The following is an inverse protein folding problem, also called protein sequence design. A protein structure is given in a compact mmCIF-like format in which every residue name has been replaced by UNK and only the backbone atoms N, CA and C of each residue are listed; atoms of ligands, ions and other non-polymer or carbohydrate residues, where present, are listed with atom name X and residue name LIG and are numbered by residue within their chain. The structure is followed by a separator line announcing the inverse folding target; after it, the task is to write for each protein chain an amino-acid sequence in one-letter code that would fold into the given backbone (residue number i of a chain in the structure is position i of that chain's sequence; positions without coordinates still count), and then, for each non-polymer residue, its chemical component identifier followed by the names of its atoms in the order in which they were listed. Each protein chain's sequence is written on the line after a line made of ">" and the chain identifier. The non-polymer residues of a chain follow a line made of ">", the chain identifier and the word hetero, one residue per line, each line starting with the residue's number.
data_IF_635459243623
#
_entry.id   IF_635459243623
#
_cell.length_a   1.000
_cell.length_b   1.000
_cell.length_c   1.000
_cell.angle_alpha   90.00
_cell.angle_beta   90.00
_cell.angle_gamma   90.00
#
_symmetry.space_group_name_H-M   'P 1'
#
loop_
_entity.id
_entity.type
_entity.pdbx_description
1 polymer ?
#
# COMPACT_ATOMS: atom_id res chain seq x y z
N UNK A 1 -26.90 -14.48 11.94
CA UNK A 1 -26.14 -15.68 11.40
C UNK A 1 -24.61 -15.34 11.38
N UNK A 2 -23.28 -14.83 12.23
CA UNK A 2 -22.27 -14.92 11.71
C UNK A 2 -21.73 -16.65 10.96
N UNK A 3 -21.50 -16.25 9.78
CA UNK A 3 -20.67 -17.29 9.24
C UNK A 3 -19.29 -17.30 10.51
N UNK A 4 -18.49 -18.25 10.29
CA UNK A 4 -17.01 -18.97 10.84
C UNK A 4 -16.06 -18.16 9.83
N UNK A 5 -15.24 -17.20 10.51
CA UNK A 5 -13.75 -16.26 9.76
C UNK A 5 -13.44 -18.12 9.39
N UNK A 6 -13.31 -17.76 7.77
CA UNK A 6 -12.03 -18.70 7.19
C UNK A 6 -10.88 -18.62 7.54
N UNK A 7 -10.42 -19.36 8.31
CA UNK A 7 -9.10 -19.28 9.10
C UNK A 7 -8.01 -19.20 7.55
N UNK A 8 -7.77 -17.81 7.93
CA UNK A 8 -6.39 -17.69 6.75
C UNK A 8 -5.10 -18.13 7.58
N UNK A 9 -4.33 -19.70 6.62
CA UNK A 9 -3.10 -19.83 6.80
C UNK A 9 -2.30 -18.82 5.97
N UNK A 10 -1.17 -17.72 6.67
CA UNK A 10 -0.01 -17.36 6.23
C UNK A 10 1.51 -18.43 6.08
N UNK A 11 2.05 -18.21 4.88
CA UNK A 11 2.79 -19.26 4.48
C UNK A 11 4.29 -18.05 4.18
N UNK A 12 5.28 -18.08 5.47
CA UNK A 12 6.49 -17.08 4.81
C UNK A 12 7.79 -17.97 4.66
N UNK A 13 8.58 -18.10 3.40
CA UNK A 13 8.98 -18.93 2.68
C UNK A 13 10.71 -17.64 2.57
N UNK A 14 11.75 -18.32 2.99
CA UNK A 14 13.22 -17.36 3.20
C UNK A 14 14.00 -17.97 2.68
N UNK A 15 15.04 -17.78 1.87
CA UNK A 15 16.22 -18.17 1.81
C UNK A 15 17.14 -18.18 3.18
N UNK A 16 18.09 -18.98 3.66
CA UNK A 16 18.20 -18.43 4.76
C UNK A 16 20.01 -17.81 4.52
N UNK A 17 20.47 -17.66 3.32
CA UNK A 17 21.78 -17.00 2.83
C UNK A 17 21.53 -15.58 3.47
N UNK A 18 22.54 -14.88 3.52
CA UNK A 18 22.67 -13.85 4.36
C UNK A 18 24.17 -13.36 2.91
N UNK A 19 23.24 -12.28 1.94
CA UNK A 19 24.22 -11.81 1.06
C UNK A 19 25.36 -10.70 1.70
N UNK A 20 26.44 -10.91 1.00
CA UNK A 20 27.19 -9.64 1.83
C UNK A 20 27.43 -9.21 0.68
N UNK A 21 27.41 -8.08 0.56
CA UNK A 21 27.62 -6.94 -0.24
C UNK A 21 28.91 -6.53 -1.18
N UNK A 22 30.25 -6.77 0.03
CA UNK A 22 31.39 -6.98 0.08
C UNK A 22 32.10 -8.65 -1.03
N UNK A 23 31.17 -8.79 -1.12
CA UNK A 23 31.86 -10.76 -1.63
C UNK A 23 31.65 -10.42 -2.92
N UNK A 24 32.76 -11.10 -3.87
CA UNK A 24 32.97 -11.03 -4.83
C UNK A 24 31.68 -11.93 -5.99
N UNK A 25 31.25 -12.64 -5.02
CA UNK A 25 30.31 -13.82 -5.41
C UNK A 25 28.73 -13.37 -5.30
N UNK A 26 28.70 -11.66 -4.25
CA UNK A 26 27.23 -11.27 -4.54
C UNK A 26 26.33 -11.32 -5.35
N UNK A 27 26.73 -11.06 -6.59
CA UNK A 27 25.43 -10.79 -7.94
C UNK A 27 25.31 -12.31 -8.01
N UNK A 28 26.41 -13.50 -8.30
CA UNK A 28 26.01 -14.42 -8.54
C UNK A 28 24.91 -15.46 -7.46
N UNK A 29 25.18 -14.89 -6.46
CA UNK A 29 24.44 -15.61 -5.12
C UNK A 29 23.09 -14.60 -5.04
N UNK A 30 23.08 -13.47 -5.54
CA UNK A 30 21.85 -13.11 -5.21
C UNK A 30 21.12 -13.08 -6.54
N UNK A 31 21.47 -13.47 -7.98
CA UNK A 31 20.59 -14.24 -8.65
C UNK A 31 19.85 -15.25 -8.72
N UNK A 32 21.28 -16.48 -7.74
CA UNK A 32 20.86 -17.48 -7.97
C UNK A 32 19.02 -17.87 -6.32
N UNK A 33 19.00 -16.98 -5.58
CA UNK A 33 18.13 -16.81 -4.48
C UNK A 33 17.09 -16.33 -5.19
N UNK A 34 16.89 -15.01 -6.09
CA UNK A 34 15.72 -14.47 -6.75
C UNK A 34 15.11 -15.60 -7.78
N UNK A 35 16.23 -16.09 -8.14
CA UNK A 35 15.09 -17.14 -9.64
C UNK A 35 14.76 -18.59 -8.51
N UNK A 36 15.65 -18.65 -7.85
CA UNK A 36 14.78 -19.95 -7.02
C UNK A 36 13.50 -19.28 -6.17
N UNK A 37 13.85 -18.43 -5.53
CA UNK A 37 12.13 -17.91 -4.64
C UNK A 37 11.20 -17.58 -5.82
N UNK A 38 11.29 -17.06 -6.99
CA UNK A 38 10.60 -16.28 -8.23
C UNK A 38 9.93 -17.75 -8.96
N UNK A 39 11.01 -18.92 -9.43
CA UNK A 39 10.57 -19.63 -10.17
C UNK A 39 9.77 -20.73 -9.11
N UNK A 40 9.66 -20.88 -7.84
CA UNK A 40 8.72 -21.87 -6.98
C UNK A 40 7.96 -20.76 -6.44
N UNK A 41 7.88 -19.66 -6.35
CA UNK A 41 6.69 -18.59 -5.43
C UNK A 41 5.88 -17.82 -6.40
N UNK A 42 6.60 -17.72 -7.74
CA UNK A 42 6.30 -16.63 -8.21
C UNK A 42 6.97 -15.05 -8.32
N UNK A 43 6.94 -15.18 -7.01
CA UNK A 43 7.32 -13.58 -6.54
C UNK A 43 8.66 -13.96 -5.49
N UNK A 44 8.88 -12.70 -5.22
CA UNK A 44 10.83 -12.80 -4.55
C UNK A 44 10.36 -10.94 -4.01
N UNK A 45 11.81 -11.11 -3.04
CA UNK A 45 12.31 -9.31 -2.46
C UNK A 45 13.32 -10.15 -1.77
N UNK A 46 14.17 -8.61 -1.43
CA UNK A 46 15.45 -9.15 -0.36
C UNK A 46 15.14 -7.53 0.58
N UNK A 47 15.53 -8.49 1.96
CA UNK A 47 15.23 -7.61 2.90
C UNK A 47 16.58 -7.43 3.54
N UNK A 48 16.89 -6.68 5.05
CA UNK A 48 18.05 -6.58 5.82
C UNK A 48 17.64 -8.01 6.44
N UNK A 49 19.12 -8.56 6.71
CA UNK A 49 19.18 -9.91 7.17
C UNK A 49 18.76 -9.71 8.59
N UNK A 50 19.07 -8.39 9.32
CA UNK A 50 18.49 -8.33 11.43
C UNK A 50 17.11 -8.02 11.27
N UNK A 51 16.27 -8.24 10.08
CA UNK A 51 15.09 -8.19 10.60
C UNK A 51 14.21 -9.40 10.85
N UNK A 52 13.80 -9.11 12.12
CA UNK A 52 12.70 -10.06 12.84
C UNK A 52 11.77 -11.21 11.72
N UNK A 53 11.61 -12.24 11.80
CA UNK A 53 10.80 -13.34 11.01
C UNK A 53 9.21 -12.85 11.23
N UNK A 54 9.45 -12.28 12.59
CA UNK A 54 7.90 -12.02 12.89
C UNK A 54 7.57 -10.74 12.56
N UNK A 55 8.28 -10.07 12.27
CA UNK A 55 8.14 -8.35 11.48
C UNK A 55 7.39 -8.79 10.31
N UNK A 56 7.97 -9.87 9.95
CA UNK A 56 7.22 -10.31 8.24
C UNK A 56 6.05 -10.78 8.28
N UNK A 57 5.56 -11.40 9.08
CA UNK A 57 3.76 -11.48 9.63
C UNK A 57 2.70 -10.72 9.31
N UNK A 58 3.93 -9.59 10.71
CA UNK A 58 2.82 -8.21 10.60
C UNK A 58 2.78 -7.35 9.36
N UNK A 59 3.82 -7.49 8.51
CA UNK A 59 3.86 -7.22 7.10
C UNK A 59 2.86 -8.18 5.95
N UNK A 60 2.37 -9.34 6.15
CA UNK A 60 1.30 -9.73 5.50
C UNK A 60 0.21 -9.53 5.98
N UNK A 61 -0.10 -9.12 7.29
CA UNK A 61 -1.81 -8.59 7.41
C UNK A 61 -1.45 -7.42 7.78
N UNK A 62 -2.10 -7.19 6.37
CA UNK A 62 -2.96 -5.48 6.03
C UNK A 62 -4.26 -5.35 6.74
N UNK A 63 -4.31 -4.27 7.96
CA UNK A 63 -5.83 -4.15 8.78
C UNK A 63 -6.36 -2.82 8.38
N UNK A 64 -7.11 -2.36 8.06
CA UNK A 64 -7.75 -1.01 7.60
C UNK A 64 -8.16 -0.44 8.78
N UNK A 65 -8.08 0.45 9.53
CA UNK A 65 -9.01 1.04 10.77
C UNK A 65 -9.82 2.08 9.03
N UNK A 66 -11.19 2.05 9.86
CA UNK A 66 -12.41 2.82 8.81
C UNK A 66 -12.98 4.09 10.09
N UNK A 67 -12.90 5.31 9.87
CA UNK A 67 -13.21 6.46 10.70
C UNK A 67 -13.92 7.39 10.01
N UNK A 68 -15.19 8.36 10.41
CA UNK A 68 -15.14 9.45 10.15
C UNK A 68 -14.32 9.76 9.49
N UNK A 69 -14.65 11.50 8.48
CA UNK A 69 -13.65 12.33 8.15
C UNK A 69 -12.85 12.83 9.48
N UNK A 70 -11.98 13.12 10.16
CA UNK A 70 -11.44 13.62 11.33
C UNK A 70 -10.98 14.91 10.64
N UNK A 71 -10.27 15.76 11.90
CA UNK A 71 -9.25 16.55 11.90
C UNK A 71 -7.87 16.14 10.91
N UNK A 72 -7.71 17.22 10.10
CA UNK A 72 -6.13 17.41 9.01
C UNK A 72 -4.68 16.96 10.13
N UNK A 73 -4.89 17.99 11.14
CA UNK A 73 -3.95 18.03 12.15
C UNK A 73 -3.65 16.24 13.22
N UNK A 74 -4.99 15.79 13.21
CA UNK A 74 -5.20 14.28 13.80
C UNK A 74 -4.39 13.54 13.03
N UNK A 75 -4.82 13.74 11.65
CA UNK A 75 -4.91 12.26 10.53
C UNK A 75 -3.05 12.28 10.16
N UNK A 76 -2.75 13.90 10.18
CA UNK A 76 -1.07 13.76 9.90
C UNK A 76 -0.38 13.76 11.07
N UNK A 77 -0.70 13.60 12.49
CA UNK A 77 -0.10 13.47 13.29
C UNK A 77 -0.12 12.07 13.67
N UNK A 78 -1.01 11.24 13.15
CA UNK A 78 -1.27 9.53 13.41
C UNK A 78 -0.01 8.97 11.97
N UNK A 79 -0.03 9.66 10.96
CA UNK A 79 0.49 9.59 9.80
C UNK A 79 2.29 9.51 10.22
N UNK A 80 2.76 10.67 10.98
CA UNK A 80 4.15 11.45 11.12
C UNK A 80 4.44 10.51 12.07
N UNK A 81 3.98 9.94 12.96
CA UNK A 81 3.98 9.69 14.37
C UNK A 81 5.40 8.54 14.56
N UNK A 82 6.37 9.40 15.48
CA UNK A 82 7.83 8.47 15.73
C UNK A 82 8.58 8.59 14.44
N UNK A 83 7.94 9.74 13.49
CA UNK A 83 9.13 9.56 12.65
C UNK A 83 9.62 11.19 12.62
N UNK A 84 11.17 10.83 11.90
CA UNK A 84 11.53 12.53 11.76
C UNK A 84 11.75 13.04 10.10
N UNK A 85 10.20 13.46 9.68
CA UNK A 85 10.05 14.26 8.80
C UNK A 85 10.39 15.60 8.09
N UNK A 86 11.36 15.25 7.00
CA UNK A 86 11.66 16.56 6.51
C UNK A 86 10.36 17.70 6.03
N UNK A 87 10.81 19.27 6.01
CA UNK A 87 9.83 20.10 5.69
C UNK A 87 9.16 19.82 3.94
N UNK A 88 10.14 19.40 3.21
CA UNK A 88 9.71 18.58 1.51
C UNK A 88 8.29 17.38 1.86
N UNK A 89 8.61 16.89 2.96
CA UNK A 89 7.50 15.44 2.96
C UNK A 89 6.72 15.95 3.82
N UNK A 90 6.79 16.89 4.67
CA UNK A 90 5.36 17.46 5.27
C UNK A 90 4.41 18.08 4.48
N UNK A 91 5.10 18.84 3.45
CA UNK A 91 4.41 19.64 2.75
C UNK A 91 3.62 19.06 1.41
N UNK A 92 4.59 17.89 0.99
CA UNK A 92 3.62 16.67 -0.06
C UNK A 92 2.76 15.99 0.55
N UNK A 93 2.32 15.42 1.91
CA UNK A 93 1.64 15.09 2.30
C UNK A 93 0.47 15.68 2.64
N UNK A 94 0.71 17.11 3.23
CA UNK A 94 0.23 18.33 3.34
C UNK A 94 -1.46 18.26 2.09
N UNK A 95 -0.19 18.08 0.98
CA UNK A 95 -1.06 18.67 -0.43
C UNK A 95 -1.59 17.65 -0.93
N UNK A 96 -1.49 16.31 -0.36
CA UNK A 96 -1.70 15.17 -0.95
C UNK A 96 -3.09 14.86 0.12
N UNK A 97 -3.29 15.36 1.28
CA UNK A 97 -4.44 15.35 1.99
C UNK A 97 -5.11 16.12 1.63
N UNK A 98 -5.25 17.29 1.43
CA UNK A 98 -6.20 18.39 0.97
C UNK A 98 -6.97 18.10 -0.23
N UNK A 99 -5.88 17.47 -1.03
CA UNK A 99 -6.71 16.70 -2.46
C UNK A 99 -7.41 15.79 -1.53
N UNK A 100 -7.16 14.63 -1.57
CA UNK A 100 -8.19 13.43 -0.89
C UNK A 100 -8.82 14.01 -0.23
N UNK A 101 -9.13 15.21 0.97
CA UNK A 101 -10.39 15.56 1.05
C UNK A 101 -11.23 16.48 0.00
N UNK A 102 -10.71 17.09 -0.75
CA UNK A 102 -11.55 17.82 -1.75
C UNK A 102 -12.28 16.39 -2.56
N UNK A 103 -12.39 15.13 -2.40
CA UNK A 103 -12.95 14.47 -3.18
C UNK A 103 -14.17 14.09 -2.08
N UNK A 104 -14.26 15.00 -0.84
CA UNK A 104 -15.73 14.55 -0.04
C UNK A 104 -15.81 13.10 0.30
N UNK A 105 -14.67 12.71 0.99
CA UNK A 105 -15.46 11.33 1.25
C UNK A 105 -16.03 10.96 2.61
N UNK A 106 -16.95 10.27 2.34
CA UNK A 106 -17.94 9.49 3.52
C UNK A 106 -17.13 9.09 4.78
N UNK A 107 -16.18 8.47 4.33
CA UNK A 107 -15.10 7.87 5.74
C UNK A 107 -13.47 7.50 4.97
N UNK A 108 -13.05 7.48 5.85
CA UNK A 108 -11.27 7.55 5.96
C UNK A 108 -10.77 5.86 6.29
N UNK A 109 -9.99 5.42 5.59
CA UNK A 109 -9.46 4.38 5.69
C UNK A 109 -7.94 4.38 5.88
N UNK A 110 -7.26 4.00 7.41
CA UNK A 110 -5.89 4.14 7.53
C UNK A 110 -5.28 2.92 7.91
N UNK A 111 -4.23 2.24 7.39
CA UNK A 111 -3.15 1.23 7.46
C UNK A 111 -3.04 1.28 9.20
N UNK A 112 -2.87 0.17 9.61
CA UNK A 112 -2.41 -0.23 10.78
C UNK A 112 -0.92 -0.39 10.70
N UNK A 113 0.19 -0.33 11.55
CA UNK A 113 1.17 -0.51 11.60
C UNK A 113 2.42 0.00 10.36
N UNK A 114 3.10 -0.89 9.81
CA UNK A 114 3.42 -0.75 8.68
C UNK A 114 3.01 -0.06 7.44
N UNK A 115 1.64 -0.45 7.21
CA UNK A 115 0.89 0.50 6.84
C UNK A 115 -0.12 1.97 6.91
N UNK A 116 0.76 2.39 7.62
CA UNK A 116 0.05 3.89 8.54
C UNK A 116 0.43 5.30 7.56
N UNK A 117 1.35 4.99 6.60
CA UNK A 117 1.66 5.86 5.68
C UNK A 117 0.51 5.37 4.27
N UNK A 118 -0.58 4.93 4.37
CA UNK A 118 -1.82 4.52 3.57
C UNK A 118 -2.85 5.12 3.81
N UNK A 119 -3.57 6.06 3.31
CA UNK A 119 -4.71 6.90 3.29
C UNK A 119 -5.46 6.13 2.31
N UNK A 120 -7.12 6.10 2.66
CA UNK A 120 -8.16 5.83 1.49
C UNK A 120 -9.07 6.30 1.94
N UNK A 121 -9.60 7.21 0.61
CA UNK A 121 -10.74 8.13 1.00
C UNK A 121 -11.90 6.91 0.30
N UNK A 122 -12.92 6.92 1.50
CA UNK A 122 -13.83 6.17 0.84
C UNK A 122 -15.18 7.01 0.64
N UNK A 123 -15.76 6.88 -0.93
CA UNK A 123 -16.21 7.68 -1.33
C UNK A 123 -17.93 7.46 -1.28
N UNK A 124 -17.71 5.80 -1.66
CA UNK A 124 -19.11 5.23 -1.37
C UNK A 124 -18.50 3.57 -0.75
N UNK A 125 -19.60 2.73 -0.60
CA UNK A 125 -19.11 1.53 -0.58
C UNK A 125 -18.28 0.69 -1.08
N UNK A 126 -18.55 1.22 -2.41
CA UNK A 126 -17.60 0.40 -3.40
C UNK A 126 -16.93 1.27 -4.02
N UNK A 127 -16.54 1.65 -4.00
CA UNK A 127 -15.42 3.09 -4.77
C UNK A 127 -14.05 3.96 -3.47
N UNK A 128 -13.32 3.73 -3.01
CA UNK A 128 -11.87 4.01 -2.56
C UNK A 128 -11.10 4.61 -2.82
N UNK A 129 -10.64 5.56 -3.14
CA UNK A 129 -9.73 6.15 -3.78
C UNK A 129 -8.28 6.12 -2.92
N UNK A 130 -7.33 5.27 -3.17
CA UNK A 130 -5.59 5.35 -2.04
C UNK A 130 -4.62 5.64 -2.44
N UNK A 131 -3.78 6.44 -1.16
CA UNK A 131 -2.50 7.06 -1.57
C UNK A 131 -1.63 6.44 -0.42
N UNK A 132 -0.21 6.85 -0.72
CA UNK A 132 0.95 6.56 0.04
C UNK A 132 0.58 8.40 0.38
N UNK A 133 0.54 8.78 1.52
CA UNK A 133 0.80 10.05 1.68
C UNK A 133 2.55 10.80 2.79
N UNK A 134 2.74 9.94 2.58
CA UNK A 134 4.51 10.49 2.64
C UNK A 134 5.35 10.11 1.53
N UNK A 135 5.21 8.95 0.73
CA UNK A 135 6.40 8.67 0.14
C UNK A 135 5.30 7.86 -1.05
N UNK A 136 4.67 7.90 -2.19
CA UNK A 136 4.28 7.21 -3.07
C UNK A 136 4.36 7.76 -4.83
N UNK A 137 4.35 7.41 -5.74
CA UNK A 137 4.57 7.71 -7.26
C UNK A 137 2.99 7.52 -7.85
N UNK A 138 2.29 7.04 -7.13
CA UNK A 138 0.56 6.84 -8.22
C UNK A 138 -0.29 6.95 -6.92
N UNK A 139 -1.38 7.51 -7.51
CA UNK A 139 -2.89 7.24 -6.42
C UNK A 139 -3.41 6.17 -7.24
N UNK A 140 -4.12 5.26 -6.73
CA UNK A 140 -4.87 4.18 -6.58
C UNK A 140 -6.22 4.60 -6.64
N UNK A 141 -7.68 3.91 -7.13
CA UNK A 141 -8.67 4.12 -7.64
C UNK A 141 -9.27 2.54 -7.43
N UNK A 142 -9.99 1.94 -6.60
CA UNK A 142 -10.44 0.45 -6.17
C UNK A 142 -12.08 0.39 -6.16
N UNK A 143 -12.39 0.20 -7.08
CA UNK A 143 -13.75 -0.48 -7.45
C UNK A 143 -14.16 -1.50 -6.50
N UNK A 144 -15.49 -1.55 -6.27
CA UNK A 144 -15.69 -3.13 -5.76
C UNK A 144 -15.38 -3.55 -4.53
N UNK A 145 -14.90 -4.88 -4.93
CA UNK A 145 -13.55 -5.49 -3.53
C UNK A 145 -12.56 -4.70 -3.18
N UNK A 146 -12.55 -3.20 -2.72
CA UNK A 146 -11.66 -3.08 -2.74
C UNK A 146 -10.49 -3.65 -1.63
N UNK A 147 -11.16 -3.93 -0.51
CA UNK A 147 -10.68 -4.26 0.70
C UNK A 147 -9.60 -5.74 0.52
N UNK A 148 -10.06 -6.46 -0.91
CA UNK A 148 -9.00 -7.49 -1.41
C UNK A 148 -7.95 -6.60 -2.28
N UNK A 149 -8.23 -6.35 -3.13
CA UNK A 149 -7.40 -5.07 -4.02
C UNK A 149 -6.35 -4.40 -3.09
N UNK A 150 -6.65 -3.79 -2.34
CA UNK A 150 -5.99 -3.09 -1.36
C UNK A 150 -4.47 -3.56 -1.00
N UNK A 151 -4.60 -5.04 -0.65
CA UNK A 151 -4.17 -5.90 0.30
C UNK A 151 -3.07 -6.49 -1.07
N UNK A 152 -3.25 -6.23 -2.44
CA UNK A 152 -2.26 -6.74 -3.20
C UNK A 152 -1.29 -6.29 -3.39
N UNK A 153 0.08 -7.01 -3.37
CA UNK A 153 1.25 -6.10 -3.98
C UNK A 153 1.39 -5.44 -5.04
N UNK A 154 1.95 -4.52 -5.17
CA UNK A 154 2.41 -3.66 -6.32
C UNK A 154 2.29 -4.74 -7.33
N UNK A 155 3.32 -5.47 -7.40
CA UNK A 155 3.35 -6.85 -8.31
C UNK A 155 2.11 -7.19 -8.63
N UNK A 156 1.35 -7.75 -7.95
CA UNK A 156 0.40 -7.85 -8.31
C UNK A 156 -1.22 -7.42 -9.03
N UNK A 157 -0.62 -6.13 -8.34
CA UNK A 157 -1.94 -5.19 -9.02
C UNK A 157 -1.31 -4.80 -10.73
N UNK A 158 0.07 -5.00 -10.73
CA UNK A 158 0.71 -4.59 -12.14
C UNK A 158 0.98 -5.96 -13.04
N UNK A 159 0.60 -7.28 -12.35
CA UNK A 159 0.77 -8.16 -12.88
C UNK A 159 -0.95 -8.82 -13.60
N UNK A 160 -1.97 -7.98 -13.68
CA UNK A 160 -3.31 -8.26 -13.90
C UNK A 160 -3.98 -8.88 -13.39
N UNK A 161 -3.39 -9.78 -12.71
CA UNK A 161 -4.26 -9.86 -11.58
C UNK A 161 -5.57 -9.34 -10.44
N UNK A 162 -5.82 -8.04 -10.62
CA UNK A 162 -5.89 -7.37 -10.04
C UNK A 162 -7.70 -6.70 -11.34
N UNK A 163 -7.35 -7.09 -12.15
CA UNK A 163 -7.95 -7.29 -13.13
C UNK A 163 -8.49 -5.73 -13.92
N UNK A 164 -9.42 -5.14 -13.93
CA UNK A 164 -10.04 -3.43 -14.22
C UNK A 164 -11.01 -3.37 -13.01
N UNK A 165 -10.63 -3.58 -11.75
CA UNK A 165 -11.51 -3.15 -10.52
C UNK A 165 -10.53 -2.31 -10.14
N UNK A 166 -9.17 -1.70 -10.47
CA UNK A 166 -8.88 -0.41 -10.24
C UNK A 166 -7.89 0.31 -11.26
N UNK A 167 -8.01 1.48 -10.86
CA UNK A 167 -7.46 2.47 -11.95
C UNK A 167 -5.91 3.08 -11.06
N UNK A 168 -4.95 3.04 -11.70
CA UNK A 168 -3.39 3.42 -11.43
C UNK A 168 -2.98 4.83 -11.95
N UNK A 169 -3.24 5.93 -11.22
CA UNK A 169 -2.64 7.15 -11.50
C UNK A 169 -1.46 7.93 -11.50
N UNK A 170 -0.70 8.22 -12.13
CA UNK A 170 1.41 8.58 -11.35
C UNK A 170 0.91 10.29 -11.33
N UNK A 171 1.60 10.62 -10.21
CA UNK A 171 1.74 11.68 -9.70
C UNK A 171 2.98 12.73 -10.39
N UNK A 172 2.16 13.03 -12.01
CA UNK A 172 2.67 13.61 -12.90
C UNK A 172 2.00 14.71 -13.45
N UNK A 173 1.98 15.68 -13.98
CA UNK A 173 1.43 16.41 -14.74
C UNK A 173 -0.38 16.66 -14.31
N UNK A 174 -1.23 16.60 -14.79
CA UNK A 174 -2.29 17.38 -14.45
C UNK A 174 -3.42 15.77 -13.31
N UNK A 175 -2.66 15.03 -12.45
CA UNK A 175 -2.74 13.70 -12.41
C UNK A 175 -3.93 13.91 -11.12
N UNK A 176 -4.25 15.42 -10.75
CA UNK A 176 -5.70 15.62 -9.29
C UNK A 176 -6.83 15.34 -10.44
N UNK A 177 -7.02 15.90 -11.44
CA UNK A 177 -8.07 15.69 -12.66
C UNK A 177 -8.57 14.70 -13.34
N UNK A 178 -7.10 13.55 -13.48
CA UNK A 178 -7.68 12.66 -13.87
C UNK A 178 -8.16 11.65 -13.26
N UNK A 179 -7.43 12.00 -11.32
CA UNK A 179 -8.76 11.21 -11.04
C UNK A 179 -10.26 11.60 -9.89
N UNK A 180 -10.36 12.79 -10.74
CA UNK A 180 -11.77 13.77 -10.61
C UNK A 180 -12.12 13.28 -11.68
N UNK A 181 -11.93 12.49 -12.76
CA UNK A 181 -13.10 12.29 -14.08
C UNK A 181 -13.26 11.00 -13.52
N UNK A 182 -12.19 10.34 -13.14
CA UNK A 182 -12.27 8.57 -12.86
C UNK A 182 -13.63 8.27 -11.76
N UNK A 183 -13.07 9.62 -10.22
CA UNK A 183 -14.06 9.51 -9.38
C UNK A 183 -15.46 10.02 -9.87
N UNK A 184 -15.60 10.84 -10.59
CA UNK A 184 -17.01 11.21 -11.24
C UNK A 184 -17.66 10.08 -11.79
N UNK A 185 -16.64 9.22 -13.04
CA UNK A 185 -17.22 8.30 -13.39
C UNK A 185 -17.53 7.00 -13.16
N UNK A 186 -16.82 6.63 -11.67
CA UNK A 186 -17.52 5.51 -10.75
C UNK A 186 -18.50 5.79 -9.73
N UNK A 187 -18.73 6.92 -9.66
CA UNK A 187 -19.97 7.27 -8.72
C UNK A 187 -21.27 7.31 -9.37
N UNK A 188 -21.56 6.95 -10.69
CA UNK A 188 -22.49 6.88 -11.78
C UNK A 188 -23.21 5.35 -11.17
#
# INVERSE_FOLDING_TARGET
>A
HKQPSDGHFIFNFRVTRILDKQSNKFDDELLFDLNLLQENLGKCGIENADKPISTYADTLIVSWEIFPPGSKEETLARIFRGKNITSDKKNVAENRYDFFMSLEPKKIVTGNSTFSNYIGAMLEDDLVVFENIEYGNAIYILYDNWDDISKLSRIDLLSGRAGSNFDRIIHSGNWKDEVRKKVAAGRL
#
